data_IF_801798716873
#
_entry.id   IF_801798716873
#
_cell.length_a   1.000
_cell.length_b   1.000
_cell.length_c   1.000
_cell.angle_alpha   90.00
_cell.angle_beta   90.00
_cell.angle_gamma   90.00
#
_symmetry.space_group_name_H-M   'P 1'
#
loop_
_entity.id
_entity.type
_entity.pdbx_description
1 polymer ?
#
# COMPACT_ATOMS: atom_id res chain seq x y z
N UNK A 1 20.71 -4.43 -4.78
CA UNK A 1 19.62 -3.24 -5.81
C UNK A 1 18.60 -2.50 -5.39
N UNK A 2 19.01 -1.34 -5.40
CA UNK A 2 18.12 0.01 -4.52
C UNK A 2 16.75 -0.79 -4.76
N UNK A 3 15.99 -0.82 -4.38
CA UNK A 3 14.23 -0.83 -4.27
C UNK A 3 13.83 0.44 -4.35
N UNK A 4 12.85 0.05 -5.82
CA UNK A 4 12.05 1.16 -6.37
C UNK A 4 10.91 1.64 -4.97
N UNK A 5 10.64 2.81 -5.19
CA UNK A 5 9.41 3.60 -3.69
C UNK A 5 7.91 3.77 -4.94
N UNK A 6 6.98 3.44 -4.47
CA UNK A 6 6.06 4.15 -5.25
C UNK A 6 4.83 4.98 -3.98
N UNK A 7 4.43 6.11 -4.64
CA UNK A 7 3.55 6.56 -3.81
C UNK A 7 2.21 6.41 -4.60
N UNK A 8 1.19 5.73 -4.29
CA UNK A 8 -0.28 5.67 -4.63
C UNK A 8 -1.66 6.35 -3.84
N UNK A 9 -2.28 7.18 -4.35
CA UNK A 9 -3.42 8.13 -3.27
C UNK A 9 -4.58 6.85 -3.84
N UNK A 10 -5.05 7.26 -2.54
CA UNK A 10 -6.73 6.87 -3.21
C UNK A 10 -6.41 4.78 -3.10
N UNK A 11 -5.66 4.48 -1.74
CA UNK A 11 -5.21 3.44 -2.41
C UNK A 11 -6.21 2.38 -1.06
N UNK A 12 -7.09 2.70 -0.55
CA UNK A 12 -7.85 1.89 0.40
C UNK A 12 -9.38 1.38 -0.30
N UNK A 13 -9.14 1.12 -2.01
CA UNK A 13 -10.45 0.30 -2.97
C UNK A 13 -9.86 0.02 -4.19
N UNK A 14 -10.53 -0.33 -4.77
CA UNK A 14 -10.68 -0.36 -6.21
C UNK A 14 -9.23 -0.55 -6.80
N UNK A 15 -8.71 0.22 -7.88
CA UNK A 15 -7.50 0.15 -8.42
C UNK A 15 -6.08 0.50 -7.20
N UNK A 16 -6.54 1.37 -7.38
CA UNK A 16 -5.30 2.00 -5.71
C UNK A 16 -4.93 0.94 -5.07
N UNK A 17 -5.86 0.28 -3.96
CA UNK A 17 -5.27 -1.39 -3.63
C UNK A 17 -4.91 -2.27 -4.38
N UNK A 18 -5.58 -2.51 -5.50
CA UNK A 18 -4.73 -3.41 -6.24
C UNK A 18 -3.39 -3.35 -6.70
N UNK A 19 -2.80 -1.95 -7.06
CA UNK A 19 -1.73 -1.48 -7.04
C UNK A 19 -0.52 -1.88 -6.25
N UNK A 20 -1.54 -1.44 -4.90
CA UNK A 20 -0.67 -1.50 -3.65
C UNK A 20 -0.21 -3.44 -3.53
N UNK A 21 -0.84 -3.91 -4.19
CA UNK A 21 -0.71 -5.91 -3.88
C UNK A 21 0.14 -5.64 -5.23
N UNK A 22 0.14 -5.53 -6.54
CA UNK A 22 1.05 -5.74 -7.18
C UNK A 22 1.96 -5.13 -7.35
N UNK A 23 2.66 -4.11 -6.93
CA UNK A 23 3.94 -3.57 -6.25
C UNK A 23 4.44 -3.93 -5.07
N UNK A 24 3.64 -4.47 -4.06
CA UNK A 24 4.09 -5.66 -3.05
C UNK A 24 4.84 -6.77 -3.40
N UNK A 25 4.49 -7.36 -3.92
CA UNK A 25 4.16 -8.18 -4.77
C UNK A 25 5.46 -8.41 -5.78
N UNK A 26 5.94 -7.36 -5.76
CA UNK A 26 6.84 -7.00 -7.20
C UNK A 26 8.33 -6.85 -5.99
N UNK A 27 8.33 -6.27 -4.98
CA UNK A 27 9.24 -6.42 -3.89
C UNK A 27 9.41 -4.65 -3.86
N UNK A 28 8.59 -3.65 -4.42
CA UNK A 28 8.53 -1.95 -3.96
C UNK A 28 8.38 -1.79 -2.68
N UNK A 29 8.92 -0.76 -2.31
CA UNK A 29 8.21 -0.08 -1.13
C UNK A 29 7.17 1.06 -1.49
N UNK A 30 5.85 1.02 -0.68
CA UNK A 30 4.99 1.82 -0.88
C UNK A 30 4.42 2.57 0.04
N UNK A 31 4.39 4.01 -0.26
CA UNK A 31 3.84 5.05 0.15
C UNK A 31 2.34 5.05 -0.11
N UNK A 32 0.87 4.78 1.31
CA UNK A 32 -0.56 3.95 0.44
C UNK A 32 -0.83 5.42 1.12
N UNK A 33 -1.50 6.05 0.67
CA UNK A 33 -2.37 7.53 1.09
C UNK A 33 -3.95 7.00 0.77
N UNK A 34 -4.86 7.50 1.95
CA UNK A 34 -6.32 7.15 2.21
C UNK A 34 -6.89 8.22 3.13
N UNK A 35 -8.10 9.03 2.92
CA UNK A 35 -9.08 9.80 3.67
C UNK A 35 -8.71 9.04 5.12
N UNK A 36 -9.08 7.92 4.69
CA UNK A 36 -9.26 7.09 6.53
C UNK A 36 -8.84 5.81 6.84
N UNK A 37 -7.14 6.58 6.79
CA UNK A 37 -6.64 4.91 7.11
C UNK A 37 -7.24 3.87 8.21
N UNK A 38 -8.01 4.48 9.56
CA UNK A 38 -8.32 3.56 10.67
C UNK A 38 -9.60 2.47 9.98
N UNK A 39 -10.23 3.05 8.77
CA UNK A 39 -11.56 2.35 7.96
C UNK A 39 -11.01 1.67 7.25
N UNK A 40 -9.62 1.92 6.54
CA UNK A 40 -9.08 0.97 5.46
C UNK A 40 -8.60 -0.63 5.48
N UNK A 41 -9.62 -1.50 6.15
CA UNK A 41 -9.74 -2.64 6.40
C UNK A 41 -8.65 -3.08 5.33
N UNK A 42 -9.22 -3.44 4.12
CA UNK A 42 -8.17 -4.09 2.94
C UNK A 42 -7.22 -3.93 2.88
N UNK A 43 -6.97 -2.40 2.87
CA UNK A 43 -5.26 -1.79 3.31
C UNK A 43 -4.20 -2.03 4.13
N UNK A 44 -5.17 -2.06 5.27
CA UNK A 44 -4.31 -2.30 6.46
C UNK A 44 -3.66 -3.97 6.42
N UNK A 45 -4.88 -4.78 6.28
CA UNK A 45 -4.65 -6.09 5.98
C UNK A 45 -3.72 -6.99 4.92
N UNK A 46 -3.36 -5.50 3.88
CA UNK A 46 -2.13 -6.08 3.46
C UNK A 46 -0.86 -5.64 3.49
N UNK A 47 -1.16 -4.55 3.93
CA UNK A 47 0.15 -3.68 5.28
C UNK A 47 0.72 -4.61 6.22
N UNK A 48 -0.01 -5.17 6.92
CA UNK A 48 0.62 -6.16 8.30
C UNK A 48 0.85 -7.35 6.87
N UNK A 49 0.58 -8.37 6.12
CA UNK A 49 1.21 -9.20 5.32
C UNK A 49 2.79 -8.80 4.41
N UNK A 50 2.91 -7.56 4.32
CA UNK A 50 3.53 -7.31 3.48
C UNK A 50 5.46 -7.25 3.93
N UNK A 51 5.78 -7.23 5.20
CA UNK A 51 7.20 -7.58 5.99
C UNK A 51 7.29 -5.75 5.80
N UNK A 52 6.77 -5.01 6.10
CA UNK A 52 7.16 -3.80 6.47
C UNK A 52 7.03 -2.59 4.79
N UNK A 53 7.16 -3.19 3.65
CA UNK A 53 6.83 -2.90 2.82
C UNK A 53 5.89 -1.74 2.12
N UNK A 54 4.55 -1.52 3.05
CA UNK A 54 3.44 -0.98 3.07
C UNK A 54 3.05 -0.17 4.03
N UNK A 55 3.41 1.62 3.92
CA UNK A 55 3.61 2.33 4.70
C UNK A 55 2.07 3.11 4.33
N UNK A 56 1.03 2.85 5.50
CA UNK A 56 -0.17 3.94 5.75
C UNK A 56 -0.17 5.41 6.04
N UNK A 57 -0.90 6.19 5.20
CA UNK A 57 -0.35 7.86 5.38
C UNK A 57 -2.46 8.22 5.07
N UNK A 58 -2.37 9.07 5.74
CA UNK A 58 -3.96 10.22 5.39
C UNK A 58 -3.33 10.83 4.67
#
# INVERSE_FOLDING_TARGET
MSQATVLITGANRGLGLEFVKQYAEAGWQIIACCRWPEEAKELQALAERSADQVEIHQ
#
